data_IF_768053158446
#
_entry.id   IF_768053158446
#
_cell.length_a   1.000
_cell.length_b   1.000
_cell.length_c   1.000
_cell.angle_alpha   90.00
_cell.angle_beta   90.00
_cell.angle_gamma   90.00
#
_symmetry.space_group_name_H-M   'P 1'
#
loop_
_entity.id
_entity.type
_entity.pdbx_description
1 polymer ?
#
# COMPACT_ATOMS: atom_id res chain seq x y z
N UNK A 1 -16.88 -8.27 -7.97
CA UNK A 1 -17.78 -7.36 -6.84
C UNK A 1 -18.01 -6.20 -7.14
N UNK A 2 -18.98 -5.09 -7.22
CA UNK A 2 -19.80 -4.39 -7.80
C UNK A 2 -19.16 -3.32 -8.19
N UNK A 3 -18.07 -2.79 -7.44
CA UNK A 3 -17.59 -1.50 -6.66
C UNK A 3 -15.92 -1.23 -7.04
N UNK A 4 -15.40 -2.30 -6.83
CA UNK A 4 -13.94 -2.70 -7.06
C UNK A 4 -13.41 -2.54 -8.43
N UNK A 5 -11.98 -2.41 -8.85
CA UNK A 5 -11.33 -2.53 -9.87
C UNK A 5 -12.11 -1.50 -10.92
N UNK A 6 -12.10 -0.17 -11.07
CA UNK A 6 -12.89 0.52 -11.56
C UNK A 6 -14.01 0.59 -11.65
N UNK A 7 -14.60 -0.52 -10.86
CA UNK A 7 -16.73 -0.61 -11.62
C UNK A 7 -17.26 0.57 -10.94
N UNK A 8 -16.67 1.22 -9.49
CA UNK A 8 -17.49 2.59 -8.94
C UNK A 8 -17.13 4.17 -10.19
N UNK A 9 -16.30 3.88 -10.82
CA UNK A 9 -15.58 4.91 -12.00
C UNK A 9 -17.00 4.88 -13.29
N UNK A 10 -16.89 3.23 -13.10
CA UNK A 10 -18.17 2.81 -14.66
C UNK A 10 -19.32 3.09 -14.11
N UNK A 11 -19.72 2.99 -12.91
CA UNK A 11 -21.11 3.31 -12.10
C UNK A 11 -21.49 4.56 -12.52
N UNK A 12 -20.11 5.39 -11.82
CA UNK A 12 -21.04 7.30 -11.51
C UNK A 12 -20.75 7.98 -13.30
N UNK A 13 -20.26 7.47 -14.60
CA UNK A 13 -19.97 7.36 -16.01
C UNK A 13 -21.37 7.81 -16.74
N UNK A 14 -21.61 9.00 -16.62
CA UNK A 14 -20.58 10.20 -17.40
C UNK A 14 -20.33 11.01 -16.14
N UNK A 15 -20.68 10.93 -14.98
CA UNK A 15 -20.67 12.02 -13.58
C UNK A 15 -18.90 12.48 -13.73
N UNK A 16 -18.91 13.41 -13.09
CA UNK A 16 -17.00 13.69 -12.63
C UNK A 16 -17.11 12.83 -11.25
N UNK A 17 -16.04 12.79 -11.28
CA UNK A 17 -15.45 11.76 -9.86
C UNK A 17 -14.41 12.20 -9.73
N UNK A 18 -14.54 13.05 -8.34
CA UNK A 18 -13.11 12.98 -7.99
C UNK A 18 -13.15 12.52 -6.65
N UNK A 19 -11.59 11.64 -6.49
CA UNK A 19 -11.54 10.61 -5.38
C UNK A 19 -10.45 10.98 -4.48
N UNK A 20 -10.65 11.50 -3.01
CA UNK A 20 -9.05 12.54 -2.48
C UNK A 20 -8.94 11.16 -1.62
N UNK A 21 -7.85 10.40 -1.73
CA UNK A 21 -7.53 9.36 -1.02
C UNK A 21 -6.47 9.62 0.10
N UNK A 22 -6.52 8.96 1.15
CA UNK A 22 -5.98 8.78 2.63
C UNK A 22 -5.18 7.19 2.37
N UNK A 23 -3.80 7.01 1.84
CA UNK A 23 -3.25 5.86 1.48
C UNK A 23 -2.16 5.09 3.17
N UNK A 24 -2.77 4.33 2.82
CA UNK A 24 -2.41 3.58 4.73
C UNK A 24 -1.02 2.24 3.81
N UNK A 25 -1.39 1.97 2.31
CA UNK A 25 -0.31 1.00 1.51
C UNK A 25 1.07 1.78 1.22
N UNK A 26 2.34 1.16 1.70
CA UNK A 26 3.73 1.08 1.02
C UNK A 26 3.84 1.09 -0.62
N UNK A 27 4.12 2.44 -0.91
CA UNK A 27 4.66 2.91 -2.26
C UNK A 27 3.25 3.63 -2.79
N UNK A 28 2.21 3.75 -1.75
CA UNK A 28 0.92 4.28 -2.58
C UNK A 28 0.44 3.61 -4.09
N UNK A 29 0.28 2.50 -4.59
CA UNK A 29 -0.32 2.26 -5.17
C UNK A 29 -2.01 1.97 -5.54
N UNK A 30 -2.61 3.09 -6.01
CA UNK A 30 -3.74 3.56 -6.10
C UNK A 30 -4.76 2.01 -6.77
N UNK A 31 -4.51 1.45 -7.33
CA UNK A 31 -5.20 -0.28 -7.77
C UNK A 31 -5.52 -0.75 -6.42
N UNK A 32 -4.37 -1.13 -5.45
CA UNK A 32 -4.24 -1.92 -4.08
C UNK A 32 -5.23 -0.68 -3.31
N UNK A 33 -4.74 0.26 -3.11
CA UNK A 33 -5.67 0.99 -2.02
C UNK A 33 -7.71 0.96 -2.22
N UNK A 34 -7.88 0.52 -1.01
CA UNK A 34 -9.66 -0.18 -1.26
C UNK A 34 -9.61 -0.96 -2.46
N UNK A 35 -9.10 -1.74 -3.09
CA UNK A 35 -8.73 -2.32 -4.59
C UNK A 35 -9.26 -1.39 -5.50
N UNK A 36 -8.76 -0.07 -5.53
CA UNK A 36 -8.86 0.53 -6.85
C UNK A 36 -10.34 1.28 -7.40
N UNK A 37 -11.27 1.37 -6.80
CA UNK A 37 -12.71 0.88 -7.03
C UNK A 37 -12.94 2.35 -8.68
N UNK A 38 -12.15 3.55 -8.79
CA UNK A 38 -12.07 5.07 -9.39
C UNK A 38 -10.76 4.14 -9.74
N UNK A 39 -10.03 3.17 -10.25
CA UNK A 39 -8.58 3.14 -10.91
C UNK A 39 -8.94 2.28 -11.69
N UNK A 40 -8.29 1.71 -13.27
CA UNK A 40 -8.44 1.11 -14.25
C UNK A 40 -7.76 -0.28 -13.48
N UNK A 41 -8.56 -1.33 -13.41
CA UNK A 41 -7.58 -2.72 -13.15
C UNK A 41 -7.14 -3.13 -14.65
N UNK A 42 -5.43 -3.58 -14.77
CA UNK A 42 -5.27 -4.07 -16.00
C UNK A 42 -5.46 -5.70 -16.17
N UNK A 43 -5.76 -6.78 -14.93
CA UNK A 43 -6.07 -7.71 -14.70
C UNK A 43 -7.49 -8.62 -15.28
N UNK A 44 -7.53 -9.49 -15.75
CA UNK A 44 -8.66 -10.07 -16.42
C UNK A 44 -9.05 -11.78 -15.75
N UNK A 45 -10.31 -11.64 -16.29
CA UNK A 45 -10.63 -13.34 -15.81
C UNK A 45 -9.67 -14.43 -15.57
N UNK A 46 -9.19 -14.49 -16.79
CA UNK A 46 -8.05 -15.65 -17.22
C UNK A 46 -6.93 -15.39 -16.13
N UNK A 47 -6.07 -13.90 -15.69
CA UNK A 47 -5.58 -14.09 -14.58
C UNK A 47 -6.04 -14.20 -13.34
N UNK A 48 -7.19 -14.01 -13.19
CA UNK A 48 -7.55 -14.55 -11.87
C UNK A 48 -7.86 -16.00 -11.86
N UNK A 49 -8.06 -16.71 -12.86
CA UNK A 49 -8.29 -18.36 -13.18
C UNK A 49 -6.89 -18.73 -12.75
N UNK A 50 -5.93 -18.12 -13.93
CA UNK A 50 -4.52 -18.69 -13.10
C UNK A 50 -4.22 -18.99 -12.13
N UNK A 51 -4.22 -18.24 -11.22
CA UNK A 51 -4.05 -17.53 -9.81
C UNK A 51 -5.02 -18.97 -9.24
N UNK A 52 -6.19 -19.39 -9.16
CA UNK A 52 -6.63 -20.43 -9.06
C UNK A 52 -6.06 -21.48 -9.24
N UNK A 53 -6.07 -22.00 -10.62
CA UNK A 53 -5.61 -23.36 -10.67
C UNK A 53 -3.75 -22.99 -10.31
N UNK A 54 -3.12 -22.18 -10.05
CA UNK A 54 -1.59 -22.17 -9.49
C UNK A 54 -1.76 -22.61 -7.79
N UNK A 55 -2.96 -22.00 -7.10
CA UNK A 55 -3.15 -22.59 -5.60
C UNK A 55 -3.99 -23.69 -5.38
N UNK A 56 -4.42 -24.58 -7.04
CA UNK A 56 -5.27 -25.65 -6.45
C UNK A 56 -6.54 -25.31 -5.52
N UNK A 57 -7.17 -24.19 -6.17
CA UNK A 57 -8.25 -23.87 -5.22
C UNK A 57 -9.44 -23.93 -5.99
N UNK A 58 -10.23 -24.95 -7.21
CA UNK A 58 -11.08 -25.04 -7.98
C UNK A 58 -11.96 -26.14 -7.51
N UNK A 59 -11.67 -26.40 -6.28
CA UNK A 59 -12.54 -27.54 -5.25
C UNK A 59 -13.30 -26.40 -4.10
N UNK A 60 -12.32 -25.89 -3.49
CA UNK A 60 -12.61 -25.04 -2.52
C UNK A 60 -13.47 -23.75 -2.92
N UNK A 61 -13.56 -23.40 -4.20
CA UNK A 61 -14.58 -22.12 -4.01
C UNK A 61 -15.98 -22.81 -4.34
N UNK A 62 -17.16 -21.97 -3.91
CA UNK A 62 -17.89 -22.14 -4.00
C UNK A 62 -18.94 -21.85 -5.91
N UNK A 63 -19.77 -23.27 -6.17
CA UNK A 63 -20.17 -23.43 -7.72
C UNK A 63 -20.50 -22.16 -8.17
N UNK A 64 -20.92 -20.98 -7.66
CA UNK A 64 -21.31 -19.63 -8.25
C UNK A 64 -20.15 -18.46 -9.12
N UNK A 65 -19.04 -18.75 -7.97
CA UNK A 65 -18.12 -17.91 -8.26
C UNK A 65 -17.08 -18.71 -9.53
N UNK A 66 -16.58 -20.21 -9.58
CA UNK A 66 -16.20 -20.77 -10.58
C UNK A 66 -17.14 -20.33 -11.71
N UNK A 67 -18.54 -20.44 -12.10
CA UNK A 67 -19.37 -20.14 -12.93
C UNK A 67 -19.35 -18.34 -12.74
N UNK A 68 -19.18 -17.91 -12.38
CA UNK A 68 -19.14 -16.29 -12.92
C UNK A 68 -17.82 -16.41 -13.35
N UNK A 69 -16.68 -16.87 -13.15
CA UNK A 69 -14.91 -16.78 -13.30
C UNK A 69 -15.28 -17.33 -14.95
N UNK A 70 -15.39 -18.20 -15.34
CA UNK A 70 -15.24 -18.98 -16.28
C UNK A 70 -16.59 -18.44 -17.16
N UNK A 71 -17.81 -18.02 -17.09
CA UNK A 71 -18.79 -16.98 -17.77
C UNK A 71 -17.88 -15.74 -17.86
N UNK A 72 -17.16 -15.19 -17.28
CA UNK A 72 -16.22 -13.79 -17.27
C UNK A 72 -14.75 -14.43 -18.63
N UNK A 73 -14.62 -15.58 -18.47
CA UNK A 73 -13.16 -15.61 -19.48
C UNK A 73 -14.02 -15.70 -20.52
N UNK A 74 -15.12 -16.72 -21.09
CA UNK A 74 -15.40 -16.55 -22.28
C UNK A 74 -16.23 -15.28 -22.23
N UNK A 75 -16.22 -13.92 -22.20
CA UNK A 75 -16.98 -12.94 -22.49
C UNK A 75 -18.40 -13.01 -22.24
N UNK A 76 -19.37 -13.76 -21.68
CA UNK A 76 -20.50 -13.73 -20.41
C UNK A 76 -20.69 -12.70 -20.15
N UNK A 77 -19.66 -12.36 -18.87
CA UNK A 77 -19.82 -11.38 -17.88
C UNK A 77 -18.73 -10.28 -18.55
N UNK A 78 -18.93 -9.01 -18.23
CA UNK A 78 -18.27 -7.91 -18.51
C UNK A 78 -17.36 -7.68 -17.53
N UNK A 79 -15.72 -7.51 -18.43
CA UNK A 79 -14.49 -7.10 -17.64
C UNK A 79 -14.37 -6.21 -16.21
N UNK A 80 -13.49 -5.76 -15.67
CA UNK A 80 -13.41 -4.87 -14.66
C UNK A 80 -12.78 -3.67 -15.88
N UNK A 81 -13.10 -2.88 -15.92
CA UNK A 81 -12.87 -1.52 -16.78
C UNK A 81 -11.33 -1.58 -16.84
N UNK A 82 -10.56 -1.26 -18.41
CA UNK A 82 -9.36 -1.53 -18.54
C UNK A 82 -8.40 0.04 -18.51
N UNK A 83 -6.97 -0.25 -18.40
CA UNK A 83 -6.57 0.78 -18.94
C UNK A 83 -6.61 1.81 -20.26
N UNK A 84 -7.07 2.83 -20.54
CA UNK A 84 -7.71 3.56 -21.90
C UNK A 84 -9.40 3.26 -22.09
N UNK A 85 -10.43 2.70 -20.89
CA UNK A 85 -11.55 2.94 -21.26
C UNK A 85 -12.18 4.54 -20.84
N UNK A 86 -12.94 4.89 -21.60
CA UNK A 86 -13.62 6.10 -21.60
C UNK A 86 -14.13 6.31 -20.16
N UNK A 87 -14.86 5.57 -19.40
CA UNK A 87 -15.32 5.61 -18.02
C UNK A 87 -14.59 6.50 -16.63
N UNK A 88 -13.06 6.56 -17.87
CA UNK A 88 -12.11 7.18 -16.37
C UNK A 88 -11.76 8.83 -16.97
N UNK A 89 -12.50 8.95 -18.19
CA UNK A 89 -11.92 10.56 -18.56
C UNK A 89 -12.11 11.64 -17.71
N UNK A 90 -13.37 11.20 -17.18
CA UNK A 90 -13.88 12.11 -16.20
C UNK A 90 -13.57 12.01 -14.75
N UNK A 91 -12.61 11.12 -14.50
CA UNK A 91 -11.92 10.64 -13.22
C UNK A 91 -10.93 11.36 -12.62
N UNK A 92 -10.71 11.87 -11.62
CA UNK A 92 -9.26 12.14 -11.00
C UNK A 92 -9.46 11.56 -9.99
N UNK A 93 -8.32 10.53 -9.52
CA UNK A 93 -7.60 10.26 -8.50
C UNK A 93 -6.17 11.33 -7.87
N UNK A 94 -6.46 11.88 -6.14
CA UNK A 94 -5.55 12.79 -5.48
C UNK A 94 -5.31 12.10 -4.33
N UNK A 95 -4.14 11.73 -4.39
CA UNK A 95 -3.45 11.48 -2.87
C UNK A 95 -3.70 12.68 -2.05
N UNK A 96 -4.22 12.59 -1.26
CA UNK A 96 -4.28 13.89 -0.23
C UNK A 96 -3.12 13.94 1.30
N UNK A 97 -3.30 12.22 1.41
CA UNK A 97 -2.36 12.22 2.58
C UNK A 97 -1.67 10.91 2.47
N UNK A 98 -0.42 10.67 2.33
CA UNK A 98 0.28 9.67 2.66
C UNK A 98 1.28 9.60 3.51
N UNK A 99 2.04 8.34 3.69
CA UNK A 99 3.25 7.94 5.02
C UNK A 99 4.61 9.62 4.65
N UNK A 100 4.86 9.51 3.30
CA UNK A 100 5.92 9.94 3.07
C UNK A 100 5.33 11.83 3.61
N UNK A 101 4.27 12.15 3.00
CA UNK A 101 3.48 13.52 3.72
C UNK A 101 4.09 13.44 5.14
N UNK A 102 4.00 12.54 6.07
CA UNK A 102 3.87 12.78 7.34
C UNK A 102 5.12 12.76 7.53
N UNK A 103 6.05 11.78 7.24
CA UNK A 103 7.41 11.97 7.42
C UNK A 103 8.16 13.03 6.79
N UNK A 104 7.82 14.21 6.09
CA UNK A 104 8.40 15.37 5.76
C UNK A 104 7.45 16.35 6.83
N UNK A 105 6.71 16.02 6.99
CA UNK A 105 5.95 17.27 8.27
C UNK A 105 6.86 17.01 9.28
N UNK A 106 7.18 15.48 9.70
CA UNK A 106 8.11 15.11 10.42
C UNK A 106 9.33 15.79 10.81
N UNK A 107 9.63 15.81 9.02
CA UNK A 107 11.45 16.29 9.01
C UNK A 107 10.98 17.97 9.59
N UNK A 108 10.67 18.75 8.82
CA UNK A 108 9.96 19.98 8.90
C UNK A 108 9.87 20.66 10.15
N UNK A 109 9.22 19.85 11.57
CA UNK A 109 8.79 20.03 12.29
C UNK A 109 10.54 19.80 13.21
N UNK A 110 11.08 18.64 13.05
CA UNK A 110 12.33 18.70 13.68
C UNK A 110 13.39 19.86 13.23
N UNK A 111 13.32 20.17 12.51
CA UNK A 111 14.54 21.18 11.66
C UNK A 111 13.73 22.91 12.49
N UNK A 112 12.74 22.68 12.86
CA UNK A 112 12.59 24.29 13.04
C UNK A 112 12.50 23.90 14.75
N UNK A 113 12.61 22.76 15.34
CA UNK A 113 13.40 22.36 16.78
C UNK A 113 14.83 22.40 17.05
N UNK A 114 15.67 22.50 15.75
CA UNK A 114 16.72 22.96 15.99
C UNK A 114 17.65 20.80 15.64
N UNK A 115 16.75 20.52 15.24
CA UNK A 115 17.70 18.95 14.84
C UNK A 115 18.10 19.05 13.70
N UNK A 116 19.11 18.02 13.76
CA UNK A 116 19.47 18.08 11.64
C UNK A 116 18.79 16.80 11.54
N UNK A 117 17.53 16.64 11.28
CA UNK A 117 16.72 14.96 10.71
C UNK A 117 17.13 14.40 9.32
N UNK A 118 16.90 13.36 9.39
CA UNK A 118 17.17 12.15 8.41
C UNK A 118 16.08 11.21 7.92
N UNK A 119 15.43 11.73 7.34
CA UNK A 119 14.42 10.64 6.64
C UNK A 119 14.82 9.34 5.96
N UNK A 120 15.61 7.93 6.61
CA UNK A 120 16.16 7.01 5.84
C UNK A 120 15.34 5.91 5.29
N UNK A 121 13.82 6.20 4.99
CA UNK A 121 13.15 5.29 4.35
C UNK A 121 11.40 5.80 4.26
N UNK A 122 10.71 5.48 3.36
CA UNK A 122 9.19 5.67 3.97
C UNK A 122 8.36 3.96 3.76
N UNK A 123 9.65 3.50 3.40
CA UNK A 123 9.19 1.80 2.54
C UNK A 123 9.86 0.63 3.55
N UNK A 124 10.23 1.39 5.01
CA UNK A 124 11.12 -0.06 5.78
C UNK A 124 9.58 -1.17 5.81
N UNK A 125 10.49 -2.33 5.75
CA UNK A 125 9.44 -3.52 5.60
C UNK A 125 10.62 -4.41 6.17
N UNK A 126 10.62 -5.65 7.59
CA UNK A 126 10.85 -6.64 7.52
C UNK A 126 10.78 -7.03 9.06
N UNK A 127 11.54 -8.07 9.42
CA UNK A 127 11.44 -8.50 10.99
C UNK A 127 11.58 -7.32 12.16
N UNK A 128 11.10 -6.91 13.21
CA UNK A 128 11.06 -5.75 13.88
C UNK A 128 11.98 -5.30 14.73
N UNK A 129 12.57 -6.27 15.15
CA UNK A 129 13.83 -6.97 15.86
C UNK A 129 15.15 -6.35 15.70
N UNK A 130 15.20 -7.04 14.60
CA UNK A 130 15.97 -6.58 13.31
C UNK A 130 16.57 -5.26 12.59
N UNK A 131 15.18 -4.66 12.18
CA UNK A 131 15.17 -3.32 11.95
C UNK A 131 15.75 -2.33 13.57
N UNK A 132 15.32 -2.70 14.48
CA UNK A 132 15.53 -1.90 15.58
C UNK A 132 17.31 -1.65 15.76
N UNK A 133 17.81 -3.33 15.51
CA UNK A 133 18.91 -3.20 16.20
C UNK A 133 19.87 -2.51 14.82
N UNK A 134 19.63 -2.49 13.59
CA UNK A 134 20.33 -1.47 12.76
C UNK A 134 19.96 0.06 13.26
N UNK A 135 19.07 0.61 13.61
CA UNK A 135 18.30 1.96 14.24
C UNK A 135 19.11 1.85 15.56
N UNK A 136 19.27 1.40 16.18
CA UNK A 136 19.88 1.63 17.53
C UNK A 136 22.17 1.68 16.98
N UNK A 137 22.16 0.81 15.78
CA UNK A 137 23.32 0.97 15.63
C UNK A 137 23.96 2.55 14.92
N UNK A 138 22.76 2.50 14.03
CA UNK A 138 23.07 4.55 13.52
C UNK A 138 23.26 4.97 14.02
N UNK A 139 22.33 5.40 15.55
CA UNK A 139 22.22 5.84 16.62
C UNK A 139 23.54 6.23 16.92
N UNK A 140 23.92 4.81 18.00
CA UNK A 140 25.42 4.59 17.88
C UNK A 140 26.90 5.49 16.86
N UNK A 141 26.29 5.07 15.56
CA UNK A 141 27.58 5.62 14.81
C UNK A 141 27.49 7.19 14.74
N UNK A 142 26.04 7.85 14.92
CA UNK A 142 25.50 9.29 14.87
C UNK A 142 26.59 10.51 16.26
N UNK A 143 26.55 9.14 17.15
CA UNK A 143 26.88 9.89 18.58
C UNK A 143 28.46 9.76 18.50
N UNK A 144 29.20 8.76 18.26
CA UNK A 144 30.73 8.33 17.93
C UNK A 144 31.59 9.48 16.83
N UNK A 145 31.13 9.59 15.80
CA UNK A 145 31.29 10.03 14.59
C UNK A 145 31.20 11.03 14.18
N UNK A 146 29.37 11.26 14.01
CA UNK A 146 28.56 12.73 13.35
C UNK A 146 28.39 11.72 11.81
N UNK A 147 28.33 10.80 11.72
CA UNK A 147 27.93 10.22 10.59
C UNK A 147 26.53 9.44 10.89
N UNK A 148 25.90 8.94 9.93
CA UNK A 148 24.98 9.93 8.45
C UNK A 148 25.16 11.36 8.90
N UNK A 149 24.56 11.84 9.87
CA UNK A 149 24.49 13.21 10.12
C UNK A 149 24.22 13.50 11.86
N UNK A 150 25.12 14.83 11.83
CA UNK A 150 25.48 15.58 12.71
C UNK A 150 24.45 15.01 14.15
N UNK A 151 24.81 15.47 15.25
CA UNK A 151 24.04 16.16 16.15
C UNK A 151 23.94 17.04 17.02
N UNK A 152 22.48 17.74 16.89
CA UNK A 152 21.60 17.11 17.61
C UNK A 152 20.87 16.35 15.66
N UNK A 153 20.93 15.16 16.03
CA UNK A 153 20.27 14.59 15.15
C UNK A 153 19.04 14.19 15.12
N UNK A 154 17.75 13.65 14.10
CA UNK A 154 16.53 13.27 14.42
C UNK A 154 16.41 12.19 13.28
N UNK A 155 16.24 10.94 13.96
CA UNK A 155 16.37 9.41 12.44
C UNK A 155 14.82 9.70 12.15
N UNK A 156 14.66 9.60 11.00
CA UNK A 156 13.16 9.73 10.87
C UNK A 156 12.44 8.32 9.98
N UNK A 157 11.61 7.57 10.04
CA UNK A 157 11.34 6.46 9.10
C UNK A 157 9.85 6.04 9.49
N UNK A 158 9.66 5.66 8.05
CA UNK A 158 8.31 5.23 8.07
C UNK A 158 8.24 4.01 7.04
N UNK A 159 7.35 2.94 7.31
CA UNK A 159 6.95 1.55 6.54
C UNK A 159 6.05 0.56 7.43
N UNK A 160 6.24 -0.40 7.55
CA UNK A 160 5.55 -1.23 8.43
C UNK A 160 5.97 -2.65 8.69
N UNK A 161 6.73 -2.80 9.44
CA UNK A 161 7.56 -3.96 9.88
C UNK A 161 6.08 -5.10 10.34
N UNK A 162 6.84 -6.35 10.10
CA UNK A 162 6.37 -7.47 11.03
C UNK A 162 7.26 -7.85 12.07
N UNK A 163 6.35 -8.44 12.97
CA UNK A 163 6.50 -9.13 14.14
C UNK A 163 6.51 -11.00 13.65
N UNK A 164 7.14 -12.07 13.59
CA UNK A 164 6.69 -13.27 13.99
C UNK A 164 6.71 -13.94 15.24
N UNK A 165 5.36 -14.11 15.61
CA UNK A 165 4.67 -14.37 16.97
C UNK A 165 5.17 -15.97 17.12
N UNK A 166 6.11 -16.06 18.28
CA UNK A 166 6.28 -17.41 18.98
C UNK A 166 5.90 -18.13 19.92
N UNK A 167 5.39 -16.78 20.54
CA UNK A 167 4.26 -16.76 22.21
C UNK A 167 3.37 -16.54 22.28
N UNK A 168 3.02 -16.61 23.52
CA UNK A 168 1.34 -15.69 23.87
C UNK A 168 1.55 -14.41 24.73
N UNK A 169 2.42 -13.68 24.53
CA UNK A 169 2.73 -12.46 25.27
C UNK A 169 1.88 -11.34 24.20
N UNK A 170 1.49 -10.31 24.95
CA UNK A 170 0.81 -9.10 24.45
C UNK A 170 1.97 -8.15 24.03
N UNK A 171 1.66 -7.48 22.46
CA UNK A 171 1.86 -6.79 22.35
C UNK A 171 2.43 -6.10 20.34
N UNK A 172 3.19 -5.83 20.02
CA UNK A 172 3.35 -5.42 18.51
C UNK A 172 4.10 -4.77 18.01
N UNK A 173 4.51 -4.60 16.92
CA UNK A 173 5.46 -3.88 15.97
C UNK A 173 6.13 -3.31 16.31
N UNK A 174 5.27 -1.92 17.06
CA UNK A 174 6.03 -0.71 17.31
C UNK A 174 6.46 -0.67 18.96
N UNK A 175 5.64 -1.53 19.52
CA UNK A 175 6.41 -1.79 21.07
C UNK A 175 7.50 -3.07 20.86
N UNK A 176 7.93 -3.92 20.06
CA UNK A 176 9.09 -4.48 19.69
C UNK A 176 10.25 -3.54 19.23
N UNK A 177 10.21 -2.71 18.67
CA UNK A 177 10.89 -1.94 18.17
C UNK A 177 11.52 -1.21 19.04
#
# INVERSE_FOLDING_TARGET
SQMKGGHLARLASPATVISLILSDVIGDPLDVIASGPTVPDPSTFADCLAIITRYQLENALPPSVNRYLQDGEKGRNRETPKPGDSVFDRVQNVLIATSRQALEAARTEAEHRGYHPLILSSSIDGETREIARVYAAIAREIRTSGHPVPPPACIISGGETTVTIRGKGKGGRNQEF
#
